data_IF_769974061814
#
_entry.id   IF_769974061814
#
_cell.length_a   1.000
_cell.length_b   1.000
_cell.length_c   1.000
_cell.angle_alpha   90.00
_cell.angle_beta   90.00
_cell.angle_gamma   90.00
#
_symmetry.space_group_name_H-M   'P 1'
#
loop_
_entity.id
_entity.type
_entity.pdbx_description
1 polymer ?
#
# COMPACT_ATOMS: atom_id res chain seq x y z
N UNK A 1 30.64 50.97 -32.69
CA UNK A 1 29.92 51.03 -32.22
C UNK A 1 29.03 49.49 -32.81
N UNK A 2 29.43 48.71 -31.25
CA UNK A 2 29.14 47.22 -31.23
C UNK A 2 27.65 46.82 -30.83
N UNK A 3 26.64 46.53 -31.17
CA UNK A 3 25.22 46.02 -30.67
C UNK A 3 25.40 45.00 -29.93
N UNK A 4 24.93 45.13 -28.73
CA UNK A 4 24.95 43.93 -28.35
C UNK A 4 23.59 43.25 -28.08
N UNK A 5 23.27 42.35 -28.44
CA UNK A 5 21.71 41.74 -28.39
C UNK A 5 21.71 40.83 -27.33
N UNK A 6 20.58 41.03 -26.25
CA UNK A 6 20.18 40.04 -25.31
C UNK A 6 19.33 39.31 -25.62
N UNK A 7 19.67 38.32 -25.48
CA UNK A 7 18.27 36.99 -25.64
C UNK A 7 17.65 36.71 -24.36
N UNK A 8 16.44 37.33 -24.35
CA UNK A 8 15.98 37.18 -22.80
C UNK A 8 15.12 35.68 -23.37
N UNK A 9 15.53 34.36 -22.90
CA UNK A 9 14.98 33.43 -22.70
C UNK A 9 13.81 33.45 -21.52
N UNK A 10 13.01 33.72 -21.93
CA UNK A 10 11.35 33.72 -21.18
C UNK A 10 11.41 31.88 -21.01
N UNK A 11 11.77 31.71 -20.04
CA UNK A 11 11.41 30.21 -19.29
C UNK A 11 10.21 30.31 -18.94
N UNK A 12 9.12 29.64 -20.05
CA UNK A 12 7.86 29.36 -19.72
C UNK A 12 7.81 27.73 -19.06
N UNK A 13 7.33 28.50 -17.30
CA UNK A 13 6.90 27.10 -16.75
C UNK A 13 6.08 26.62 -17.15
N UNK A 14 5.66 25.54 -17.63
CA UNK A 14 4.13 24.82 -17.63
C UNK A 14 3.77 24.27 -16.54
N UNK A 15 3.69 25.00 -15.87
CA UNK A 15 3.06 24.23 -14.47
C UNK A 15 2.34 23.32 -14.78
N UNK A 16 1.56 22.27 -14.60
CA UNK A 16 0.59 21.22 -15.00
C UNK A 16 -0.16 21.71 -13.90
N UNK A 17 -1.21 22.40 -14.34
CA UNK A 17 -1.95 22.44 -13.68
C UNK A 17 -2.95 20.99 -13.42
N UNK A 18 -2.96 20.72 -12.02
CA UNK A 18 -3.81 19.41 -11.84
C UNK A 18 -5.32 20.41 -12.38
N UNK A 19 -6.00 18.99 -12.93
CA UNK A 19 -7.51 19.43 -13.52
C UNK A 19 -8.29 19.18 -12.34
N UNK A 20 -9.11 19.64 -11.88
CA UNK A 20 -9.57 19.06 -10.75
C UNK A 20 -10.37 18.23 -11.27
N UNK A 21 -10.20 16.67 -10.48
CA UNK A 21 -10.85 15.72 -10.52
C UNK A 21 -12.41 16.30 -11.22
N UNK A 22 -12.45 15.49 -12.43
CA UNK A 22 -13.72 15.67 -12.86
C UNK A 22 -15.22 15.68 -11.97
N UNK A 23 -15.69 16.20 -10.82
CA UNK A 23 -17.10 16.26 -10.65
C UNK A 23 -18.29 15.19 -11.05
N UNK A 24 -18.13 15.55 -12.79
CA UNK A 24 -18.99 14.95 -13.25
C UNK A 24 -19.59 13.01 -12.99
N UNK A 25 -19.07 12.57 -12.33
CA UNK A 25 -19.52 11.29 -11.56
C UNK A 25 -20.30 11.69 -10.73
N UNK A 26 -20.30 12.03 -9.56
CA UNK A 26 -20.74 12.51 -8.09
C UNK A 26 -21.99 12.90 -8.63
N UNK A 27 -22.21 14.14 -9.42
CA UNK A 27 -23.07 15.11 -9.95
C UNK A 27 -24.40 14.12 -10.69
N UNK A 28 -23.88 12.68 -11.15
CA UNK A 28 -24.65 12.27 -11.83
C UNK A 28 -25.89 11.29 -10.81
N UNK A 29 -25.19 11.02 -9.68
CA UNK A 29 -26.34 10.33 -8.34
C UNK A 29 -26.91 10.96 -8.82
N UNK A 30 -28.45 10.39 -8.92
CA UNK A 30 -30.18 10.59 -9.35
C UNK A 30 -30.40 11.51 -7.53
N UNK A 31 -30.87 12.41 -7.31
CA UNK A 31 -31.02 13.28 -6.16
C UNK A 31 -32.07 12.82 -4.85
N UNK A 32 -32.04 11.15 -4.96
CA UNK A 32 -32.96 10.65 -3.95
C UNK A 32 -32.64 10.18 -3.01
N UNK A 33 -30.95 9.61 -3.09
CA UNK A 33 -30.33 8.82 -2.17
C UNK A 33 -28.80 10.01 -1.31
N UNK A 34 -29.24 10.05 -0.17
CA UNK A 34 -28.22 10.97 0.09
C UNK A 34 -26.88 10.04 0.89
N UNK A 35 -25.93 9.74 -0.18
CA UNK A 35 -24.86 8.90 0.15
C UNK A 35 -23.81 9.76 1.48
N UNK A 36 -23.50 9.00 2.23
CA UNK A 36 -23.12 9.74 3.19
C UNK A 36 -21.24 10.13 2.71
N UNK A 37 -20.60 11.01 3.30
CA UNK A 37 -18.89 11.62 2.89
C UNK A 37 -18.59 10.39 2.66
N UNK A 38 -18.27 9.87 3.49
CA UNK A 38 -17.52 7.93 3.64
C UNK A 38 -17.79 7.25 2.34
N UNK A 39 -19.33 7.29 1.65
CA UNK A 39 -19.47 6.03 0.98
C UNK A 39 -18.83 7.26 -0.70
N UNK A 40 -19.31 7.92 -0.19
CA UNK A 40 -18.55 8.85 -1.33
C UNK A 40 -17.27 9.34 -1.79
N UNK A 41 -16.39 9.39 -1.03
CA UNK A 41 -14.80 9.26 -0.77
C UNK A 41 -14.62 7.76 -1.37
N UNK A 42 -15.39 6.81 -0.69
CA UNK A 42 -14.92 5.73 -1.24
C UNK A 42 -14.78 5.01 -3.26
N UNK A 43 -16.19 5.21 -3.24
CA UNK A 43 -16.44 5.80 -4.44
C UNK A 43 -15.21 6.21 -5.14
N UNK A 44 -14.98 7.43 -4.84
CA UNK A 44 -13.48 8.37 -5.62
C UNK A 44 -12.28 7.49 -5.92
N UNK A 45 -12.10 6.82 -4.71
CA UNK A 45 -10.57 6.13 -4.26
C UNK A 45 -10.79 4.99 -5.01
N UNK A 46 -11.80 4.49 -5.34
CA UNK A 46 -12.60 3.13 -6.18
C UNK A 46 -12.57 3.28 -8.04
N UNK A 47 -12.78 4.62 -8.38
CA UNK A 47 -12.75 4.76 -9.60
C UNK A 47 -11.71 5.10 -9.92
N UNK A 48 -10.87 5.87 -9.19
CA UNK A 48 -8.87 6.43 -9.31
C UNK A 48 -8.74 4.90 -9.37
N UNK A 49 -8.54 3.96 -9.03
CA UNK A 49 -8.33 2.60 -8.88
C UNK A 49 -8.61 2.06 -10.20
N UNK A 50 -9.37 1.96 -10.22
CA UNK A 50 -10.43 1.34 -11.46
C UNK A 50 -9.47 1.90 -13.09
N UNK A 51 -9.51 3.31 -12.98
CA UNK A 51 -8.56 4.27 -14.09
C UNK A 51 -7.59 4.26 -14.11
N UNK A 52 -6.59 3.99 -12.99
CA UNK A 52 -5.21 3.79 -12.77
C UNK A 52 -4.90 2.07 -13.34
N UNK A 53 -5.51 1.07 -12.92
CA UNK A 53 -5.46 0.11 -13.49
C UNK A 53 -5.93 -0.40 -14.96
N UNK A 54 -6.92 0.01 -15.68
CA UNK A 54 -7.40 0.24 -16.44
C UNK A 54 -6.43 0.89 -17.65
N UNK A 55 -5.70 1.79 -17.20
CA UNK A 55 -5.18 2.38 -18.48
C UNK A 55 -3.49 1.92 -18.44
N UNK A 56 -2.92 1.79 -17.24
CA UNK A 56 -1.32 1.14 -16.89
C UNK A 56 -1.44 0.07 -16.57
N UNK A 57 -1.99 -0.95 -16.39
CA UNK A 57 -2.25 -2.63 -15.74
C UNK A 57 -1.60 -3.63 -16.85
N UNK A 58 -0.69 -4.01 -16.44
CA UNK A 58 0.05 -5.41 -17.65
C UNK A 58 -0.97 -5.91 -18.20
N UNK A 59 -1.76 -6.82 -16.93
CA UNK A 59 -2.66 -8.03 -17.91
C UNK A 59 -4.14 -7.20 -17.60
N UNK A 60 -4.23 -5.54 -18.00
CA UNK A 60 -5.56 -4.75 -18.01
C UNK A 60 -6.68 -5.68 -19.11
N UNK A 61 -5.96 -6.31 -20.55
CA UNK A 61 -6.78 -7.23 -21.41
C UNK A 61 -7.33 -8.36 -21.15
N UNK A 62 -6.67 -9.02 -20.19
CA UNK A 62 -7.60 -10.16 -19.27
C UNK A 62 -8.33 -10.14 -18.21
N UNK A 63 -8.12 -9.09 -17.64
CA UNK A 63 -9.23 -8.66 -16.72
C UNK A 63 -10.74 -7.53 -17.07
N UNK A 64 -11.35 -8.71 -17.21
CA UNK A 64 -12.89 -8.65 -17.63
C UNK A 64 -13.09 -7.49 -17.06
N UNK A 65 -13.35 -7.37 -15.82
CA UNK A 65 -13.76 -5.72 -15.26
C UNK A 65 -13.09 -4.58 -14.90
N UNK A 66 -11.82 -4.48 -15.71
CA UNK A 66 -11.38 -3.29 -16.24
C UNK A 66 -11.04 -3.60 -17.80
N UNK A 67 -12.32 -3.65 -18.76
CA UNK A 67 -12.63 -3.18 -19.98
C UNK A 67 -13.41 -2.09 -20.23
N UNK A 68 -13.00 -1.24 -21.05
CA UNK A 68 -13.25 -0.23 -21.45
C UNK A 68 -15.08 0.04 -21.70
N UNK A 69 -15.67 -0.51 -21.77
CA UNK A 69 -17.16 -1.27 -21.34
C UNK A 69 -17.81 -1.06 -20.12
N UNK A 70 -16.71 -1.22 -19.56
CA UNK A 70 -17.14 -0.88 -18.09
C UNK A 70 -18.02 0.17 -17.91
N UNK A 71 -17.65 1.57 -18.13
CA UNK A 71 -18.02 2.70 -17.87
C UNK A 71 -19.09 3.21 -18.66
N UNK A 72 -19.72 2.16 -19.68
CA UNK A 72 -20.52 2.43 -20.56
C UNK A 72 -21.91 2.87 -19.93
N UNK A 73 -22.59 2.29 -18.98
CA UNK A 73 -23.77 2.06 -18.28
C UNK A 73 -22.91 2.76 -16.74
N UNK A 74 -23.71 4.25 -16.39
CA UNK A 74 -22.99 4.72 -15.06
C UNK A 74 -23.52 4.34 -14.15
N UNK A 75 -25.08 3.54 -13.65
CA UNK A 75 -25.55 3.49 -12.62
C UNK A 75 -24.92 1.70 -12.40
N UNK A 76 -24.54 1.21 -13.53
CA UNK A 76 -24.01 -0.60 -12.92
C UNK A 76 -22.56 -0.20 -12.61
N UNK A 77 -21.95 0.99 -13.57
CA UNK A 77 -20.69 1.55 -12.90
C UNK A 77 -20.21 1.59 -11.50
N UNK A 78 -21.25 2.66 -11.24
CA UNK A 78 -21.53 3.26 -10.31
C UNK A 78 -21.90 2.18 -8.53
N UNK A 79 -22.62 1.42 -9.09
CA UNK A 79 -22.51 -0.11 -7.80
C UNK A 79 -21.32 -0.97 -7.44
N UNK A 80 -20.83 -0.76 -8.98
CA UNK A 80 -19.40 -1.87 -8.84
C UNK A 80 -18.22 -1.13 -8.30
N UNK A 81 -18.37 0.57 -8.04
CA UNK A 81 -17.27 1.04 -7.45
C UNK A 81 -17.81 0.91 -5.94
N UNK A 82 -19.20 0.95 -5.56
CA UNK A 82 -19.44 0.89 -4.26
C UNK A 82 -19.35 -0.04 -3.60
N UNK A 83 -18.94 -1.50 -4.17
CA UNK A 83 -19.40 -2.97 -4.02
C UNK A 83 -18.40 -3.58 -3.02
N UNK A 84 -17.02 -3.27 -2.83
CA UNK A 84 -16.28 -3.43 -2.11
C UNK A 84 -15.47 -1.88 -1.40
N UNK A 85 -14.64 -2.12 -0.68
CA UNK A 85 -13.78 -1.18 0.00
C UNK A 85 -12.29 -0.87 -0.53
N UNK A 86 -11.64 -0.02 -0.67
CA UNK A 86 -10.27 0.30 -1.90
C UNK A 86 -9.48 -0.93 -1.33
N UNK A 87 -9.16 -1.45 -0.88
CA UNK A 87 -8.37 -2.70 -0.89
C UNK A 87 -8.98 -3.98 -1.45
N UNK A 88 -9.91 -4.78 -1.17
CA UNK A 88 -10.44 -5.68 -1.77
C UNK A 88 -10.78 -5.33 -3.00
N UNK A 89 -11.38 -3.92 -3.32
CA UNK A 89 -11.49 -3.81 -4.47
C UNK A 89 -10.04 -4.04 -5.11
N UNK A 90 -9.05 -3.23 -5.11
CA UNK A 90 -7.95 -3.17 -5.98
C UNK A 90 -7.77 -4.64 -6.50
N UNK A 91 -7.28 -5.42 -5.19
CA UNK A 91 -7.39 -6.72 -5.26
C UNK A 91 -8.08 -7.67 -6.17
N UNK A 92 -9.35 -7.18 -6.69
CA UNK A 92 -10.06 -8.10 -7.19
C UNK A 92 -10.13 -7.72 -8.62
N UNK A 93 -9.44 -6.82 -9.12
CA UNK A 93 -8.96 -6.36 -10.54
C UNK A 93 -7.48 -6.73 -10.63
N UNK A 94 -6.92 -7.42 -9.90
CA UNK A 94 -5.34 -8.21 -10.35
C UNK A 94 -5.81 -9.68 -10.90
N UNK A 95 -5.18 -9.95 -12.38
CA UNK A 95 -4.57 -11.13 -12.59
C UNK A 95 -4.47 -12.35 -11.75
N UNK A 96 -4.51 -13.38 -11.94
CA UNK A 96 -3.73 -14.44 -10.60
C UNK A 96 -2.05 -14.56 -10.74
N UNK A 97 -2.16 -14.24 -12.27
CA UNK A 97 -0.33 -14.36 -12.50
C UNK A 97 0.49 -12.88 -11.92
N UNK A 98 -0.20 -12.36 -11.28
CA UNK A 98 0.47 -10.73 -10.69
C UNK A 98 0.80 -11.28 -9.62
N UNK A 99 2.12 -10.95 -9.49
CA UNK A 99 2.49 -11.05 -7.71
C UNK A 99 3.35 -9.77 -7.08
N UNK A 100 3.16 -8.73 -8.39
CA UNK A 100 4.29 -7.69 -7.83
C UNK A 100 3.47 -6.11 -7.70
N UNK A 101 1.89 -5.93 -7.93
CA UNK A 101 1.18 -5.36 -7.43
C UNK A 101 0.67 -5.35 -6.26
N UNK A 102 0.54 -3.97 -5.67
CA UNK A 102 0.36 -3.60 -4.09
C UNK A 102 -0.24 -2.65 -3.74
N UNK A 103 -1.50 -1.82 -2.96
CA UNK A 103 -1.91 -0.96 -3.02
C UNK A 103 -1.67 -0.30 -1.28
N UNK A 104 -1.09 0.99 -0.78
CA UNK A 104 -1.27 1.08 0.57
C UNK A 104 -1.78 1.76 0.55
N UNK A 105 -2.60 2.23 1.75
CA UNK A 105 -3.48 2.89 2.26
C UNK A 105 -2.98 4.04 2.97
N UNK A 106 -1.74 4.33 3.72
CA UNK A 106 -1.05 5.46 4.50
C UNK A 106 0.23 5.80 3.44
N UNK A 107 -0.20 6.91 3.26
CA UNK A 107 0.59 7.54 1.97
C UNK A 107 1.83 7.91 2.80
N UNK A 108 1.96 8.27 4.18
CA UNK A 108 3.40 8.76 4.87
C UNK A 108 3.75 7.41 5.35
N UNK A 109 3.46 6.19 5.32
CA UNK A 109 4.25 4.92 5.38
C UNK A 109 4.62 4.49 3.68
N UNK A 110 4.66 4.63 2.85
CA UNK A 110 4.44 4.88 1.82
C UNK A 110 5.64 5.90 1.13
N UNK A 111 5.89 7.13 1.85
CA UNK A 111 6.91 7.91 1.65
C UNK A 111 7.47 7.30 2.25
N UNK A 112 7.63 7.15 3.41
CA UNK A 112 8.99 6.83 4.76
C UNK A 112 9.76 5.41 3.39
N UNK A 113 8.83 4.53 3.08
CA UNK A 113 9.24 3.11 2.83
C UNK A 113 10.59 3.99 1.77
N UNK A 114 9.68 4.66 0.66
CA UNK A 114 10.09 4.84 -0.39
C UNK A 114 11.35 6.05 -0.29
N UNK A 115 11.70 6.41 0.93
CA UNK A 115 13.07 7.09 1.63
C UNK A 115 13.96 6.62 2.36
N UNK A 116 13.53 5.13 2.05
CA UNK A 116 14.58 4.21 3.28
C UNK A 116 13.92 4.07 4.86
N UNK A 117 13.27 4.85 5.03
CA UNK A 117 13.07 4.80 6.37
C UNK A 117 11.92 4.00 6.66
N UNK A 118 12.46 2.88 7.61
CA UNK A 118 11.53 1.54 7.77
C UNK A 118 11.19 2.08 8.98
N UNK A 119 10.03 1.75 10.05
CA UNK A 119 10.02 1.77 11.71
C UNK A 119 10.45 0.00 11.63
N UNK A 120 11.15 -0.21 12.50
CA UNK A 120 12.24 -1.35 13.15
C UNK A 120 11.96 -1.24 14.40
N UNK A 121 11.94 -2.36 14.72
CA UNK A 121 11.88 -2.30 16.26
C UNK A 121 13.60 -2.20 17.19
N UNK A 122 13.99 -2.77 15.78
CA UNK A 122 15.73 -2.27 15.80
C UNK A 122 16.63 -3.54 15.62
N UNK A 123 15.76 -4.86 15.47
CA UNK A 123 16.29 -6.02 16.03
C UNK A 123 16.37 -6.85 14.95
N UNK A 124 17.59 -7.85 14.15
CA UNK A 124 18.03 -8.17 13.24
C UNK A 124 17.95 -9.20 13.72
N UNK A 125 17.32 -10.58 12.79
CA UNK A 125 17.66 -11.84 13.97
C UNK A 125 17.36 -12.70 12.93
N UNK A 126 17.34 -13.99 12.74
CA UNK A 126 17.81 -15.44 12.46
C UNK A 126 16.98 -16.20 12.88
N UNK A 127 15.88 -17.22 12.32
CA UNK A 127 14.91 -18.50 12.67
C UNK A 127 15.90 -19.48 12.31
N UNK A 128 15.54 -20.58 13.37
CA UNK A 128 15.69 -21.94 12.88
C UNK A 128 14.58 -22.75 13.54
N UNK A 129 14.96 -24.25 12.92
CA UNK A 129 13.61 -25.27 13.68
C UNK A 129 14.06 -26.24 13.96
N UNK A 130 13.16 -26.29 15.28
CA UNK A 130 13.58 -27.28 16.28
C UNK A 130 13.92 -28.68 15.48
N UNK A 131 14.59 -29.55 16.05
CA UNK A 131 14.66 -30.95 15.46
C UNK A 131 13.63 -31.68 15.73
N UNK A 132 12.31 -31.18 16.18
CA UNK A 132 11.06 -32.18 15.93
C UNK A 132 10.23 -31.58 14.84
N UNK A 133 11.07 -30.11 14.46
CA UNK A 133 10.34 -29.96 12.96
C UNK A 133 9.16 -29.19 13.05
N UNK A 134 8.80 -29.02 14.26
CA UNK A 134 7.39 -27.61 14.84
C UNK A 134 7.75 -26.39 14.67
N UNK A 135 8.99 -26.51 16.01
CA UNK A 135 8.72 -25.50 16.84
C UNK A 135 9.89 -25.03 16.23
N UNK A 136 9.78 -23.23 15.64
CA UNK A 136 10.60 -22.07 15.68
C UNK A 136 10.99 -21.48 16.89
N UNK A 137 12.65 -21.15 16.54
CA UNK A 137 13.32 -20.37 17.14
C UNK A 137 13.88 -19.02 16.72
N UNK A 138 13.80 -17.75 17.28
CA UNK A 138 14.76 -17.04 16.56
C UNK A 138 16.07 -16.75 17.46
N UNK A 139 16.96 -16.20 17.23
CA UNK A 139 18.17 -15.54 17.58
C UNK A 139 18.62 -14.14 16.92
N UNK A 140 18.69 -13.20 18.33
CA UNK A 140 18.87 -11.86 17.41
C UNK A 140 20.86 -11.77 16.65
N UNK A 141 20.45 -11.28 16.22
CA UNK A 141 21.83 -11.36 15.21
C UNK A 141 22.26 -10.08 15.81
N UNK A 142 21.78 -8.91 15.64
CA UNK A 142 22.24 -7.49 15.74
C UNK A 142 21.17 -6.42 16.50
N UNK A 143 21.39 -6.12 16.98
CA UNK A 143 20.33 -4.62 17.54
C UNK A 143 20.61 -3.14 17.54
N UNK A 144 19.85 -2.74 16.79
CA UNK A 144 20.40 -1.10 16.51
C UNK A 144 20.63 -0.43 17.35
N UNK A 145 21.69 0.53 17.07
CA UNK A 145 22.10 1.34 18.31
C UNK A 145 20.95 2.82 18.43
N UNK A 146 20.48 2.76 19.67
CA UNK A 146 19.73 3.81 20.32
C UNK A 146 18.07 3.43 19.79
N UNK A 147 18.28 1.91 19.22
CA UNK A 147 16.42 1.54 19.14
C UNK A 147 15.96 1.32 20.31
N UNK A 148 14.80 0.91 20.32
CA UNK A 148 13.84 0.28 21.24
C UNK A 148 14.17 -0.51 21.80
N UNK A 149 14.66 -1.96 21.07
CA UNK A 149 15.08 -2.88 21.39
C UNK A 149 16.89 -2.89 22.32
N UNK A 150 17.53 -1.66 22.09
CA UNK A 150 18.46 -1.45 23.28
C UNK A 150 17.74 -1.02 24.36
N UNK A 151 17.15 -0.30 24.35
CA UNK A 151 16.41 0.35 25.83
C UNK A 151 15.99 -0.60 26.44
N UNK A 152 15.47 -1.74 26.07
CA UNK A 152 14.72 -3.09 26.63
C UNK A 152 15.69 -3.58 26.70
N UNK A 153 17.31 -3.63 26.64
CA UNK A 153 17.99 -4.63 26.75
C UNK A 153 17.99 -5.63 26.14
N UNK A 154 17.89 -5.49 24.82
CA UNK A 154 18.07 -6.85 23.99
C UNK A 154 19.14 -7.04 23.37
N UNK A 155 19.95 -7.91 23.47
CA UNK A 155 21.29 -8.52 23.17
C UNK A 155 21.52 -9.45 22.47
N UNK A 156 23.02 -9.13 21.23
CA UNK A 156 22.97 -9.97 20.17
C UNK A 156 23.48 -11.49 21.21
N UNK A 157 22.83 -12.60 20.22
CA UNK A 157 23.05 -13.92 20.74
C UNK A 157 21.83 -14.37 21.92
N UNK A 158 20.74 -12.98 22.16
CA UNK A 158 19.50 -13.79 22.92
C UNK A 158 19.01 -14.11 21.69
N UNK A 159 18.42 -15.73 22.58
CA UNK A 159 17.23 -16.41 22.07
C UNK A 159 15.92 -16.51 22.13
N UNK A 160 14.77 -16.39 21.76
CA UNK A 160 13.58 -16.38 21.87
C UNK A 160 12.73 -17.33 20.70
N UNK A 161 11.61 -17.88 21.47
CA UNK A 161 10.48 -18.71 20.82
C UNK A 161 9.17 -18.48 20.91
N UNK A 162 8.62 -17.03 21.83
CA UNK A 162 7.39 -16.66 21.58
C UNK A 162 7.41 -15.36 21.33
N UNK A 163 6.51 -14.84 20.78
CA UNK A 163 6.07 -13.46 20.36
C UNK A 163 4.94 -12.78 21.16
N UNK A 164 4.52 -11.73 21.55
CA UNK A 164 3.50 -11.57 22.21
C UNK A 164 2.64 -12.89 23.34
N UNK A 165 3.79 -13.87 23.70
CA UNK A 165 3.40 -15.03 24.39
C UNK A 165 3.02 -16.11 23.77
N UNK A 166 2.86 -15.89 22.66
CA UNK A 166 2.12 -17.01 21.68
C UNK A 166 3.75 -17.81 21.05
N UNK A 167 4.27 -18.80 21.64
CA UNK A 167 5.24 -19.95 20.95
C UNK A 167 5.29 -19.86 19.76
N UNK A 168 5.84 -19.41 18.89
CA UNK A 168 6.61 -19.79 17.06
C UNK A 168 6.68 -21.47 17.11
N UNK A 169 5.75 -21.41 15.88
CA UNK A 169 5.84 -22.68 15.20
C UNK A 169 5.86 -22.41 13.84
N UNK A 170 5.93 -23.88 13.13
CA UNK A 170 5.71 -23.77 11.48
C UNK A 170 4.75 -22.80 11.02
N UNK A 171 3.41 -22.67 11.57
CA UNK A 171 2.55 -22.18 10.95
C UNK A 171 2.08 -20.67 11.49
N UNK A 172 3.00 -20.43 12.48
CA UNK A 172 2.49 -19.11 13.07
C UNK A 172 3.48 -17.71 12.92
N UNK A 173 4.49 -18.63 12.91
CA UNK A 173 5.66 -17.44 12.74
C UNK A 173 5.93 -16.25 11.91
N UNK A 174 5.43 -16.59 10.90
CA UNK A 174 5.31 -15.59 9.40
C UNK A 174 4.05 -14.32 9.81
N UNK A 175 3.20 -14.43 10.62
CA UNK A 175 2.31 -13.83 10.71
C UNK A 175 2.71 -13.56 12.14
N UNK A 176 3.08 -13.59 12.82
CA UNK A 176 3.75 -12.82 14.37
C UNK A 176 4.65 -12.37 14.35
N UNK A 177 5.93 -12.72 13.55
CA UNK A 177 7.34 -12.13 12.94
C UNK A 177 6.86 -10.81 11.95
N UNK A 178 6.55 -10.84 10.71
CA UNK A 178 6.31 -10.27 9.51
C UNK A 178 4.94 -9.85 9.22
N UNK A 179 3.58 -9.53 10.13
CA UNK A 179 2.37 -9.22 9.93
C UNK A 179 2.73 -7.92 10.61
N UNK A 180 1.30 -7.21 10.19
CA UNK A 180 1.43 -5.52 10.36
C UNK A 180 1.35 -5.19 11.96
N UNK A 181 1.96 -5.96 12.66
CA UNK A 181 2.16 -5.45 13.83
C UNK A 181 3.90 -5.22 13.93
N UNK A 182 3.99 -3.95 13.73
CA UNK A 182 5.41 -3.31 14.42
C UNK A 182 6.05 -3.04 15.81
N UNK A 183 5.17 -3.74 16.72
CA UNK A 183 5.19 -3.65 18.06
C UNK A 183 5.06 -5.21 18.77
N UNK A 184 5.86 -6.01 19.16
CA UNK A 184 5.52 -7.10 20.12
C UNK A 184 6.73 -7.10 21.03
N UNK A 185 5.97 -8.13 22.00
CA UNK A 185 7.21 -8.47 23.19
C UNK A 185 7.61 -10.09 22.51
N UNK A 186 9.38 -9.88 23.12
CA UNK A 186 9.91 -10.93 22.92
C UNK A 186 10.02 -12.14 24.33
#
# INVERSE_FOLDING_TARGET
MKAKYYIIISLVLIGCKKDPIDNDIVDKIDNTQTISPAEELKIEINDFIWEGLNYWYYWQESVPDLSDSKTSNTTDYLNFLSNKEPEPFFNSLLDDNDRFSWIQDDYEELENLLSGIELSNGIEFGLFLECNGQDVFGYVKYVQKNSDAESKGVQRGMFFNSIDGKRLNRNNYRDLLYGDNVSYIL
#
